data_IF_072743772951
#
_entry.id   IF_072743772951
#
_cell.length_a   1.000
_cell.length_b   1.000
_cell.length_c   1.000
_cell.angle_alpha   90.00
_cell.angle_beta   90.00
_cell.angle_gamma   90.00
#
_symmetry.space_group_name_H-M   'P 1'
#
loop_
_entity.id
_entity.type
_entity.pdbx_description
1 polymer ?
#
# COMPACT_ATOMS: atom_id res chain seq x y z
N UNK A 1 20.93 38.85 41.98
CA UNK A 1 20.38 38.37 40.33
C UNK A 1 20.32 37.10 40.31
N UNK A 2 21.35 36.10 40.71
CA UNK A 2 21.48 34.66 40.78
C UNK A 2 19.60 33.85 41.31
N UNK A 3 19.46 34.80 42.58
CA UNK A 3 18.29 33.74 43.03
C UNK A 3 16.81 34.24 42.70
N UNK A 4 16.53 35.41 41.58
CA UNK A 4 15.42 35.55 40.94
C UNK A 4 15.48 34.55 39.81
N UNK A 5 16.86 34.29 39.14
CA UNK A 5 16.81 33.21 37.52
C UNK A 5 16.71 31.88 38.32
N UNK A 6 17.11 31.38 39.58
CA UNK A 6 16.77 30.32 40.02
C UNK A 6 15.46 30.05 40.28
N UNK A 7 14.63 31.13 40.81
CA UNK A 7 13.74 30.91 41.00
C UNK A 7 12.26 30.92 40.06
N UNK A 8 13.03 31.54 38.71
CA UNK A 8 12.28 31.36 36.93
C UNK A 8 12.52 30.55 36.86
N UNK A 9 13.63 29.56 36.56
CA UNK A 9 13.93 27.96 36.28
C UNK A 9 13.07 27.43 36.67
N UNK A 10 12.46 27.03 38.46
CA UNK A 10 11.87 26.44 39.13
C UNK A 10 10.34 26.78 38.62
N UNK A 11 9.82 27.58 38.58
CA UNK A 11 9.01 27.67 37.81
C UNK A 11 8.54 27.41 36.64
N UNK A 12 9.45 27.46 35.94
CA UNK A 12 9.24 26.60 34.15
C UNK A 12 9.27 25.44 34.79
N UNK A 13 9.96 24.82 35.73
CA UNK A 13 10.35 23.36 35.79
C UNK A 13 8.92 23.11 36.28
N UNK A 14 8.36 23.59 37.17
CA UNK A 14 6.71 23.14 37.52
C UNK A 14 5.74 23.27 36.32
N UNK A 15 6.03 24.38 35.61
CA UNK A 15 4.99 24.60 34.14
C UNK A 15 5.29 23.52 33.84
N UNK A 16 6.51 23.24 33.35
CA UNK A 16 6.57 22.08 32.39
C UNK A 16 6.22 20.92 32.85
N UNK A 17 6.15 20.50 34.00
CA UNK A 17 5.80 19.00 34.75
C UNK A 17 3.94 19.04 34.92
N UNK A 18 3.24 20.07 35.06
CA UNK A 18 2.07 20.07 35.10
C UNK A 18 1.82 20.80 33.59
N UNK A 19 2.41 21.17 32.41
CA UNK A 19 1.81 20.78 31.41
C UNK A 19 1.91 19.01 30.75
N UNK A 20 2.56 18.65 31.12
CA UNK A 20 2.65 17.40 30.90
C UNK A 20 1.68 16.60 31.30
N UNK A 21 1.51 16.31 32.82
CA UNK A 21 -0.04 16.00 33.29
C UNK A 21 -1.24 16.54 32.88
N UNK A 22 -1.35 17.85 32.18
CA UNK A 22 -2.81 18.07 31.75
C UNK A 22 -2.64 17.15 29.55
N UNK A 23 -1.41 17.51 29.29
CA UNK A 23 -1.60 16.36 28.34
C UNK A 23 -1.74 15.17 28.89
N UNK A 24 -1.39 14.39 29.34
CA UNK A 24 -1.47 13.22 29.22
C UNK A 24 -3.03 12.43 29.79
N UNK A 25 -3.54 13.44 30.58
CA UNK A 25 -5.09 13.61 31.03
C UNK A 25 -5.77 13.66 29.53
N UNK A 26 -5.56 14.34 28.60
CA UNK A 26 -6.30 14.81 27.69
C UNK A 26 -6.36 13.52 26.54
N UNK A 27 -5.25 13.21 26.38
CA UNK A 27 -4.85 12.13 25.84
C UNK A 27 -5.63 10.29 26.30
N UNK A 28 -5.94 10.88 27.68
CA UNK A 28 -6.34 9.30 28.02
C UNK A 28 -8.10 9.68 28.27
N UNK A 29 -8.75 10.76 27.89
CA UNK A 29 -9.77 11.21 28.78
C UNK A 29 -10.59 11.75 26.84
N UNK A 30 -9.56 11.89 25.81
CA UNK A 30 -10.18 12.09 24.30
C UNK A 30 -11.42 10.84 23.89
N UNK A 31 -12.34 11.44 23.66
CA UNK A 31 -13.69 10.54 22.95
C UNK A 31 -12.71 9.65 21.60
N UNK A 32 -13.29 8.18 21.89
CA UNK A 32 -12.97 7.21 20.99
C UNK A 32 -12.76 7.97 19.57
N UNK A 33 -13.66 8.58 18.92
CA UNK A 33 -13.79 9.05 17.73
C UNK A 33 -13.27 9.95 17.48
N UNK A 34 -12.33 10.69 18.34
CA UNK A 34 -11.47 11.85 17.71
C UNK A 34 -10.27 11.13 17.62
N UNK A 35 -9.81 9.96 18.72
CA UNK A 35 -8.41 9.33 18.39
C UNK A 35 -8.65 8.40 17.78
N UNK A 36 -10.05 8.08 16.69
CA UNK A 36 -10.00 7.43 15.23
C UNK A 36 -9.36 8.23 14.79
N UNK A 37 -10.29 9.27 14.37
CA UNK A 37 -10.10 10.36 13.39
C UNK A 37 -8.98 10.92 13.29
N UNK A 38 -7.90 11.01 14.45
CA UNK A 38 -6.47 11.39 14.39
C UNK A 38 -5.31 10.08 14.02
N UNK A 39 -5.98 8.93 14.34
CA UNK A 39 -5.12 7.58 13.60
C UNK A 39 -5.22 8.10 11.76
N UNK A 40 -6.19 7.77 11.46
CA UNK A 40 -6.45 8.02 10.24
C UNK A 40 -5.61 9.01 9.44
N UNK A 41 -5.23 10.14 10.09
CA UNK A 41 -4.08 10.97 9.35
C UNK A 41 -2.64 10.36 9.53
N UNK A 42 -2.61 9.67 10.74
CA UNK A 42 -1.42 8.83 10.87
C UNK A 42 -1.10 7.83 9.77
N UNK A 43 -1.92 7.05 9.56
CA UNK A 43 -2.29 6.52 8.39
C UNK A 43 -1.37 6.63 7.00
N UNK A 44 -0.51 7.33 6.80
CA UNK A 44 -0.05 8.06 5.75
C UNK A 44 1.35 6.85 5.53
N UNK A 45 1.00 6.61 3.91
CA UNK A 45 2.04 5.76 3.56
C UNK A 45 3.58 6.17 3.21
N UNK A 46 4.43 6.65 4.42
CA UNK A 46 5.19 7.06 4.21
C UNK A 46 6.87 6.10 4.68
N UNK A 47 7.20 5.75 4.11
CA UNK A 47 8.78 5.21 4.46
C UNK A 47 9.84 5.31 5.19
N UNK A 48 9.55 6.12 6.24
CA UNK A 48 10.00 7.10 7.15
C UNK A 48 9.62 6.33 8.82
N UNK A 49 9.01 5.05 8.77
CA UNK A 49 8.45 4.82 10.09
C UNK A 49 8.78 3.40 10.36
N UNK A 50 9.45 2.39 10.68
CA UNK A 50 10.48 1.00 11.12
C UNK A 50 9.34 0.42 11.17
N UNK A 51 7.85 0.86 12.00
CA UNK A 51 6.68 -0.31 12.09
C UNK A 51 5.59 0.93 11.32
N UNK A 52 5.08 0.83 10.36
CA UNK A 52 3.91 1.33 9.62
C UNK A 52 3.41 1.26 10.26
N UNK A 53 2.15 1.95 10.55
CA UNK A 53 0.45 2.42 11.27
C UNK A 53 -0.25 0.72 10.20
N UNK A 54 -0.93 -0.07 11.33
CA UNK A 54 -1.67 -0.26 12.22
C UNK A 54 -0.44 -0.08 13.42
N UNK A 55 0.42 -1.08 13.46
CA UNK A 55 1.51 -1.54 14.01
C UNK A 55 1.97 -0.56 15.47
N UNK A 56 2.40 0.37 15.17
CA UNK A 56 3.11 1.42 15.88
C UNK A 56 2.17 2.24 16.67
N UNK A 57 0.94 2.60 15.94
CA UNK A 57 -0.16 3.16 17.09
C UNK A 57 -0.63 2.24 18.01
N UNK A 58 -0.62 0.55 17.83
CA UNK A 58 -1.22 -0.41 18.67
C UNK A 58 -0.09 -0.72 19.72
N UNK A 59 1.25 -0.19 19.46
CA UNK A 59 2.31 -0.44 19.94
C UNK A 59 2.17 0.68 21.65
N UNK A 60 1.54 2.09 21.77
CA UNK A 60 1.42 3.32 22.48
C UNK A 60 0.85 3.21 23.98
N UNK A 61 -0.10 2.26 23.73
CA UNK A 61 -0.87 2.17 24.69
C UNK A 61 -1.74 1.20 24.82
N UNK A 62 -2.45 1.13 25.66
CA UNK A 62 -3.93 -0.12 25.78
C UNK A 62 -5.09 0.40 25.32
N UNK A 63 -5.26 1.78 25.80
CA UNK A 63 -6.61 2.29 25.35
C UNK A 63 -6.02 2.12 23.46
N UNK A 64 -5.35 2.94 23.01
CA UNK A 64 -5.16 2.93 21.48
C UNK A 64 -4.86 1.76 20.73
N UNK A 65 -4.55 0.63 21.22
CA UNK A 65 -4.51 -0.90 21.00
C UNK A 65 -6.21 -1.06 20.60
N UNK A 66 -6.51 -1.09 21.92
CA UNK A 66 -8.20 -1.07 21.57
C UNK A 66 -9.00 -0.38 20.43
N UNK A 67 -8.44 0.49 20.28
CA UNK A 67 -9.31 1.51 19.46
C UNK A 67 -9.11 1.00 17.87
N UNK A 68 -7.65 0.91 17.98
CA UNK A 68 -7.18 0.54 16.59
C UNK A 68 -7.87 -0.84 16.13
N UNK A 69 -7.23 -2.07 17.19
CA UNK A 69 -7.71 -3.38 16.59
C UNK A 69 -9.69 -3.54 16.67
N UNK A 70 -10.45 -2.95 17.48
CA UNK A 70 -11.59 -2.38 16.86
C UNK A 70 -12.10 -1.93 15.75
N UNK A 71 -11.20 -1.10 15.05
CA UNK A 71 -11.86 -0.81 13.98
C UNK A 71 -11.07 -1.37 12.71
N UNK A 72 -11.99 -2.03 11.76
CA UNK A 72 -11.24 -2.76 10.71
C UNK A 72 -11.06 -1.89 9.60
N UNK A 73 -11.13 -1.12 9.15
CA UNK A 73 -10.71 0.41 8.39
C UNK A 73 -9.25 0.68 8.37
N UNK A 74 -8.64 -0.03 9.97
CA UNK A 74 -7.52 0.50 9.92
C UNK A 74 -6.41 -0.72 9.55
N UNK A 75 -6.97 -1.51 9.59
CA UNK A 75 -6.07 -2.86 9.08
C UNK A 75 -6.12 -3.06 7.23
N UNK A 76 -6.83 -2.60 6.66
CA UNK A 76 -6.50 -2.68 5.00
C UNK A 76 -5.95 -2.06 3.91
N UNK A 77 -4.96 -1.14 5.08
CA UNK A 77 -3.75 -0.97 3.30
C UNK A 77 -2.72 -1.62 3.77
N UNK A 78 -1.90 -2.37 2.74
CA UNK A 78 -0.70 -3.49 2.67
C UNK A 78 0.48 -2.94 2.02
N UNK A 79 1.40 -2.30 2.47
CA UNK A 79 2.59 -1.97 1.85
C UNK A 79 3.56 -2.63 2.13
N UNK A 80 3.89 -3.38 1.18
CA UNK A 80 5.14 -4.09 1.48
C UNK A 80 5.96 -4.25 0.30
N UNK A 81 7.34 -3.85 0.87
CA UNK A 81 8.64 -3.50 0.03
C UNK A 81 9.80 -4.77 0.01
N UNK A 82 9.68 -5.75 -1.54
CA UNK A 82 10.72 -6.74 -0.60
C UNK A 82 12.53 -5.73 -1.33
N UNK A 83 13.45 -6.38 -1.44
CA UNK A 83 14.13 -7.60 0.20
C UNK A 83 12.70 -7.23 1.47
N UNK A 84 12.35 -7.92 2.15
CA UNK A 84 11.31 -7.54 3.49
C UNK A 84 12.18 -8.04 4.39
N UNK A 85 12.08 -6.61 5.51
CA UNK A 85 12.23 -7.02 6.85
C UNK A 85 11.89 -7.57 8.04
N UNK A 86 11.16 -6.66 8.24
CA UNK A 86 9.98 -6.63 9.74
C UNK A 86 8.58 -7.54 9.48
N UNK A 87 7.57 -8.26 8.40
CA UNK A 87 6.92 -8.99 8.65
C UNK A 87 6.89 -10.26 8.55
N UNK A 88 6.27 -10.49 9.13
CA UNK A 88 6.23 -12.18 8.76
C UNK A 88 4.72 -12.73 8.50
N UNK A 89 4.90 -13.92 8.24
CA UNK A 89 3.60 -14.76 7.77
C UNK A 89 1.94 -14.50 8.75
N UNK A 90 2.11 -14.28 10.48
CA UNK A 90 1.31 -14.23 11.15
C UNK A 90 1.23 -12.69 11.37
N UNK A 91 2.26 -12.07 11.46
CA UNK A 91 1.62 -10.22 11.01
C UNK A 91 0.49 -10.35 10.00
N UNK A 92 1.25 -10.67 8.91
CA UNK A 92 0.29 -10.38 7.71
C UNK A 92 -1.85 -11.20 7.95
N UNK A 93 -1.08 -12.28 8.59
CA UNK A 93 -2.41 -13.18 8.58
C UNK A 93 -3.34 -12.24 10.03
N UNK A 94 -2.61 -12.27 10.95
CA UNK A 94 -3.14 -11.12 11.68
C UNK A 94 -3.52 -9.91 11.19
N UNK A 95 -3.31 -8.97 10.75
CA UNK A 95 -3.60 -8.26 9.63
C UNK A 95 -4.95 -8.25 8.91
N UNK A 96 -4.78 -9.41 8.03
CA UNK A 96 -5.99 -9.53 7.47
C UNK A 96 -6.71 -10.16 8.34
N UNK A 97 -7.21 -10.89 8.82
CA UNK A 97 -7.82 -10.99 10.01
C UNK A 97 -8.73 -9.87 10.90
N UNK A 98 -7.81 -8.99 11.01
CA UNK A 98 -8.36 -7.62 11.55
C UNK A 98 -8.86 -6.83 10.48
N UNK A 99 -8.39 -6.74 9.65
CA UNK A 99 -9.29 -5.95 8.63
C UNK A 99 -11.09 -6.56 7.88
N UNK A 100 -11.23 -8.17 8.59
CA UNK A 100 -12.91 -8.20 8.74
C UNK A 100 -13.27 -8.66 7.02
N UNK A 101 -14.21 -7.91 6.65
CA UNK A 101 -14.54 -7.99 5.64
C UNK A 101 -13.99 -6.70 4.50
N UNK A 102 -13.43 -6.04 5.13
CA UNK A 102 -12.94 -4.49 4.66
C UNK A 102 -12.66 -4.76 3.16
N UNK A 103 -12.99 -3.85 2.14
CA UNK A 103 -11.83 -4.48 0.79
C UNK A 103 -10.69 -3.58 0.77
N UNK A 104 -9.71 -4.20 0.24
CA UNK A 104 -8.41 -4.13 0.39
C UNK A 104 -7.62 -2.86 -0.56
N UNK A 105 -6.43 -2.56 -0.15
CA UNK A 105 -5.36 -1.68 -0.39
C UNK A 105 -4.10 -2.20 -0.45
N UNK A 106 -3.62 -2.98 -1.32
CA UNK A 106 -2.21 -3.69 -1.59
C UNK A 106 -1.69 -2.92 -2.25
N UNK A 107 -0.17 -2.88 -1.80
CA UNK A 107 1.45 -1.99 -2.33
C UNK A 107 2.20 -3.15 -2.25
N UNK A 108 2.76 -3.84 -3.45
CA UNK A 108 3.64 -4.41 -3.57
C UNK A 108 4.99 -3.71 -4.34
N UNK A 109 6.16 -3.28 -3.75
CA UNK A 109 7.23 -3.08 -4.36
C UNK A 109 8.25 -3.84 -4.00
N UNK A 110 9.00 -4.49 -5.52
CA UNK A 110 10.26 -5.53 -5.59
C UNK A 110 11.09 -4.97 -5.98
N UNK A 111 12.35 -4.21 -5.53
CA UNK A 111 13.71 -3.70 -5.80
C UNK A 111 13.98 -4.50 -6.51
N UNK A 112 14.66 -6.04 -6.02
CA UNK A 112 15.54 -7.24 -6.55
C UNK A 112 14.67 -7.45 -7.85
N UNK A 113 15.43 -7.91 -8.72
CA UNK A 113 15.11 -8.85 -10.19
C UNK A 113 14.63 -10.00 -9.47
N UNK A 114 14.68 -10.39 -8.25
CA UNK A 114 14.01 -11.93 -7.83
C UNK A 114 13.72 -11.82 -6.32
N UNK A 115 12.77 -12.49 -5.87
CA UNK A 115 12.34 -12.26 -4.60
C UNK A 115 12.35 -14.14 -3.84
N UNK A 116 12.66 -14.11 -2.85
CA UNK A 116 12.77 -15.39 -1.67
C UNK A 116 11.50 -15.97 -1.52
N UNK A 117 11.36 -17.72 -1.23
CA UNK A 117 10.87 -18.45 -1.05
C UNK A 117 9.80 -17.95 0.04
N UNK A 118 10.18 -17.30 1.63
CA UNK A 118 9.37 -16.45 2.40
C UNK A 118 8.37 -15.35 1.47
N UNK A 119 9.35 -14.85 0.47
CA UNK A 119 8.19 -13.15 -0.08
C UNK A 119 7.24 -14.31 -1.07
N UNK A 120 7.40 -14.99 -1.62
CA UNK A 120 6.22 -15.67 -2.63
C UNK A 120 5.53 -16.27 -1.59
N UNK A 121 5.61 -17.19 -0.43
CA UNK A 121 4.63 -17.23 0.66
C UNK A 121 3.49 -15.97 1.28
N UNK A 122 4.27 -15.07 1.52
CA UNK A 122 3.77 -13.33 1.61
C UNK A 122 2.79 -13.34 0.54
N UNK A 123 3.49 -13.69 -0.92
CA UNK A 123 2.69 -13.36 -2.16
C UNK A 123 0.90 -14.10 -2.28
N UNK A 124 1.17 -15.09 -2.23
CA UNK A 124 0.63 -16.87 -1.94
C UNK A 124 -1.14 -16.48 -0.69
N UNK A 125 -0.57 -16.47 0.43
CA UNK A 125 -1.48 -15.35 1.22
C UNK A 125 -2.14 -14.26 1.22
N UNK A 126 -1.73 -13.38 0.26
CA UNK A 126 -2.53 -12.34 0.24
C UNK A 126 -3.28 -12.65 -0.88
N UNK A 127 -2.54 -13.39 -2.18
CA UNK A 127 -3.74 -13.48 -3.16
C UNK A 127 -5.19 -14.41 -3.04
N UNK A 128 -4.74 -15.02 -1.43
CA UNK A 128 -6.13 -16.06 -1.10
C UNK A 128 -7.31 -14.52 -1.15
N UNK A 129 -6.85 -13.42 -0.47
CA UNK A 129 -8.05 -12.56 -0.08
C UNK A 129 -8.44 -11.77 -1.70
N UNK A 130 -7.91 -12.13 -2.57
CA UNK A 130 -7.92 -11.34 -3.61
C UNK A 130 -9.32 -10.72 -4.01
N UNK A 131 -10.40 -11.74 -3.57
CA UNK A 131 -11.70 -11.38 -4.06
C UNK A 131 -12.12 -9.70 -3.20
N UNK A 132 -11.18 -9.65 -1.99
CA UNK A 132 -11.38 -7.98 -1.40
C UNK A 132 -10.61 -6.57 -1.98
N UNK A 133 -9.74 -7.10 -3.05
CA UNK A 133 -9.08 -6.39 -3.14
C UNK A 133 -9.70 -5.29 -4.44
N UNK A 134 -9.54 -3.81 -3.73
CA UNK A 134 -10.52 -2.66 -4.23
C UNK A 134 -9.05 -1.87 -4.89
N UNK A 135 -8.02 -1.65 -4.62
CA UNK A 135 -7.38 -0.85 -5.48
C UNK A 135 -5.72 -1.35 -4.59
N UNK A 136 -4.43 -2.17 -5.94
CA UNK A 136 -3.84 -2.72 -6.48
C UNK A 136 -2.54 -2.01 -6.69
N UNK A 137 -1.38 -1.67 -6.52
CA UNK A 137 -0.13 -1.64 -7.01
C UNK A 137 0.98 -2.15 -6.93
N UNK A 138 1.72 -2.65 -8.18
CA UNK A 138 2.51 -3.71 -7.93
C UNK A 138 3.71 -3.06 -8.97
N UNK A 139 5.03 -2.89 -8.43
CA UNK A 139 6.19 -2.63 -9.33
C UNK A 139 7.27 -3.70 -8.89
N UNK A 140 7.82 -4.42 -9.78
CA UNK A 140 8.81 -5.32 -9.37
C UNK A 140 9.32 -6.09 -10.89
N UNK A 141 9.66 -7.21 -10.90
CA UNK A 141 10.62 -7.99 -12.02
C UNK A 141 8.83 -8.43 -12.54
N UNK A 142 9.62 -9.02 -14.12
CA UNK A 142 8.59 -9.90 -14.92
C UNK A 142 8.04 -10.73 -13.94
N UNK A 143 8.66 -11.58 -13.00
CA UNK A 143 8.44 -13.00 -12.51
C UNK A 143 7.16 -12.80 -11.47
N UNK A 144 7.27 -11.52 -10.82
CA UNK A 144 5.99 -11.20 -9.43
C UNK A 144 5.05 -11.08 -10.40
N UNK A 145 4.49 -10.75 -11.27
CA UNK A 145 3.44 -10.34 -12.31
C UNK A 145 2.87 -12.03 -12.26
N UNK A 146 4.29 -12.71 -13.24
CA UNK A 146 3.82 -14.27 -13.75
C UNK A 146 3.21 -14.85 -12.47
N UNK A 147 3.59 -14.94 -11.44
CA UNK A 147 3.29 -15.45 -9.47
C UNK A 147 1.92 -15.06 -9.29
N UNK A 148 1.71 -13.79 -9.41
CA UNK A 148 0.92 -13.07 -8.94
C UNK A 148 -0.95 -13.49 -10.22
N UNK A 149 -0.75 -13.85 -11.42
CA UNK A 149 -1.56 -14.28 -12.50
C UNK A 149 -1.49 -15.85 -12.00
N UNK A 150 -1.02 -16.68 -11.87
CA UNK A 150 -1.15 -18.27 -11.47
C UNK A 150 -1.86 -18.28 -9.79
N UNK A 151 -1.98 -17.16 -9.15
CA UNK A 151 -2.77 -17.28 -7.47
C UNK A 151 -4.10 -16.79 -7.30
N UNK A 152 -3.95 -15.56 -8.45
CA UNK A 152 -5.06 -14.83 -8.20
C UNK A 152 -6.14 -15.42 -9.23
N UNK A 153 -7.61 -15.79 -8.41
CA UNK A 153 -8.84 -16.17 -9.26
C UNK A 153 -9.84 -14.93 -9.46
N UNK A 154 -10.10 -14.20 -9.08
CA UNK A 154 -10.96 -13.59 -8.68
C UNK A 154 -10.92 -12.03 -8.80
N UNK A 155 -11.10 -10.76 -9.05
CA UNK A 155 -11.52 -9.43 -8.84
C UNK A 155 -12.21 -8.69 -8.86
N UNK A 156 -13.12 -8.92 -8.32
CA UNK A 156 -14.51 -8.39 -8.39
C UNK A 156 -14.57 -7.34 -7.76
N UNK A 157 -13.52 -6.89 -7.29
CA UNK A 157 -13.99 -5.15 -6.06
C UNK A 157 -12.77 -4.54 -6.90
N UNK A 158 -11.83 -4.75 -7.78
CA UNK A 158 -10.58 -3.78 -7.98
C UNK A 158 -10.94 -2.85 -8.89
N UNK A 159 -11.03 -1.60 -8.44
CA UNK A 159 -11.06 -0.56 -8.79
C UNK A 159 -10.13 0.67 -9.90
N UNK A 160 -8.69 0.40 -9.13
CA UNK A 160 -7.41 1.16 -9.21
C UNK A 160 -6.52 0.01 -9.41
N UNK A 161 -6.05 0.01 -10.30
CA UNK A 161 -4.63 -0.84 -11.02
C UNK A 161 -3.19 0.29 -11.43
N UNK A 162 -2.21 -0.17 -10.75
CA UNK A 162 -0.87 0.49 -10.74
C UNK A 162 0.01 -0.79 -11.11
N UNK A 163 0.80 -0.41 -12.28
CA UNK A 163 1.36 -1.62 -12.44
C UNK A 163 3.13 -0.82 -13.29
N UNK A 164 4.09 -1.39 -12.30
CA UNK A 164 5.27 -0.76 -12.94
C UNK A 164 6.23 -1.77 -12.85
N UNK A 165 7.07 -1.94 -14.45
CA UNK A 165 7.72 -2.60 -14.29
C UNK A 165 9.43 -1.74 -14.38
N UNK A 166 10.03 -2.85 -13.20
CA UNK A 166 11.60 -1.91 -12.50
C UNK A 166 12.45 -2.74 -13.78
N UNK A 167 12.54 -4.11 -14.33
CA UNK A 167 13.62 -4.71 -14.54
C UNK A 167 13.22 -5.14 -15.97
N UNK A 168 14.28 -5.66 -16.72
CA UNK A 168 14.44 -5.88 -18.22
C UNK A 168 13.80 -7.13 -18.28
N UNK A 169 12.90 -7.68 -19.06
CA UNK A 169 13.12 -9.10 -19.56
C UNK A 169 12.42 -9.20 -20.58
N UNK A 170 13.38 -10.09 -21.94
CA UNK A 170 13.15 -10.80 -22.71
C UNK A 170 11.71 -10.90 -23.41
N UNK A 171 11.09 -11.77 -22.02
CA UNK A 171 9.87 -12.30 -22.20
C UNK A 171 8.75 -11.57 -21.27
N UNK A 172 8.23 -10.77 -21.55
CA UNK A 172 7.14 -10.45 -20.30
C UNK A 172 5.75 -11.12 -20.76
N UNK A 173 5.48 -11.20 -19.70
CA UNK A 173 3.91 -12.02 -19.64
C UNK A 173 3.08 -10.91 -20.20
N UNK A 174 1.54 -11.66 -20.69
CA UNK A 174 0.66 -11.08 -21.23
C UNK A 174 -0.16 -11.49 -19.47
N UNK A 175 -0.94 -10.22 -19.32
CA UNK A 175 -1.38 -9.83 -18.08
C UNK A 175 -2.94 -9.96 -18.32
N UNK A 176 -3.36 -11.32 -18.32
CA UNK A 176 -4.98 -11.62 -18.49
C UNK A 176 -5.59 -11.46 -17.14
N UNK A 177 -5.26 -11.27 -16.21
CA UNK A 177 -6.16 -11.89 -14.95
C UNK A 177 -6.74 -10.17 -14.50
N UNK A 178 -6.14 -8.91 -14.95
CA UNK A 178 -7.17 -8.04 -15.04
C UNK A 178 -8.31 -8.43 -16.37
N UNK A 179 -8.53 -8.50 -17.35
CA UNK A 179 -9.91 -8.75 -17.52
C UNK A 179 -11.02 -9.25 -16.99
N UNK A 180 -10.92 -10.35 -16.06
CA UNK A 180 -12.12 -10.29 -15.12
C UNK A 180 -12.44 -9.52 -14.04
N UNK A 181 -11.94 -8.53 -14.18
CA UNK A 181 -12.09 -7.00 -12.65
C UNK A 181 -13.17 -6.18 -13.63
N UNK A 182 -14.20 -6.58 -13.10
CA UNK A 182 -15.64 -5.78 -13.60
C UNK A 182 -15.75 -4.24 -13.47
N UNK A 183 -15.43 -4.15 -11.59
CA UNK A 183 -15.05 -3.04 -11.46
C UNK A 183 -13.83 -2.07 -11.60
N UNK A 184 -12.98 -2.39 -12.34
CA UNK A 184 -12.03 -1.30 -12.16
C UNK A 184 -12.52 -0.49 -13.83
N UNK A 185 -12.15 0.89 -12.82
CA UNK A 185 -11.75 2.54 -13.52
C UNK A 185 -10.70 3.20 -13.85
N UNK A 186 -9.65 2.79 -13.15
CA UNK A 186 -8.36 3.61 -13.32
C UNK A 186 -6.93 2.64 -13.31
N UNK A 187 -6.20 2.66 -14.39
CA UNK A 187 -4.91 1.95 -14.68
C UNK A 187 -4.24 2.73 -15.32
N UNK A 188 -2.77 3.11 -13.88
CA UNK A 188 -1.42 3.55 -14.26
C UNK A 188 -0.50 1.87 -15.02
N UNK A 189 0.20 2.84 -15.57
CA UNK A 189 1.10 1.75 -16.07
C UNK A 189 2.40 2.53 -17.20
N UNK A 190 3.60 2.02 -15.87
CA UNK A 190 4.55 3.23 -16.46
C UNK A 190 5.79 2.05 -16.25
N UNK A 191 6.52 2.69 -17.40
CA UNK A 191 7.82 2.19 -17.58
C UNK A 191 9.14 2.74 -16.80
N UNK A 192 9.56 2.23 -15.85
CA UNK A 192 10.81 2.49 -15.40
C UNK A 192 11.80 3.22 -16.30
N UNK A 193 12.69 4.61 -15.84
CA UNK A 193 13.43 4.71 -16.61
C UNK A 193 14.58 3.87 -17.60
N UNK A 194 14.61 3.40 -18.91
CA UNK A 194 15.09 2.57 -19.78
C UNK A 194 16.75 3.27 -19.87
N UNK A 195 18.26 2.95 -19.43
CA UNK A 195 18.97 3.42 -20.03
C UNK A 195 19.31 2.98 -21.23
N UNK A 196 19.74 4.11 -22.23
CA UNK A 196 20.74 3.67 -23.12
C UNK A 196 21.79 2.27 -23.21
N UNK A 197 22.38 1.96 -24.20
CA UNK A 197 21.53 1.03 -25.26
C UNK A 197 20.45 0.43 -25.53
N UNK A 198 19.55 0.14 -24.47
CA UNK A 198 18.93 -0.64 -24.18
C UNK A 198 17.40 -0.40 -24.33
N UNK A 199 17.00 0.49 -24.93
CA UNK A 199 15.77 1.18 -25.57
C UNK A 199 15.36 0.22 -26.71
N UNK A 200 14.24 -0.32 -26.94
CA UNK A 200 14.02 -1.17 -27.79
C UNK A 200 14.39 -3.05 -27.92
N UNK A 201 14.79 -3.25 -26.99
CA UNK A 201 15.04 -4.97 -26.35
C UNK A 201 14.35 -5.27 -25.23
N UNK A 202 13.43 -4.58 -24.52
CA UNK A 202 12.42 -4.61 -23.65
C UNK A 202 11.36 -4.88 -24.01
N UNK A 203 10.59 -6.42 -24.04
CA UNK A 203 8.94 -6.91 -24.55
C UNK A 203 8.19 -5.97 -23.84
N UNK A 204 7.29 -5.46 -23.98
CA UNK A 204 6.15 -3.78 -23.23
C UNK A 204 5.74 -5.10 -22.06
N UNK A 205 5.40 -4.96 -21.28
CA UNK A 205 4.28 -5.64 -20.14
C UNK A 205 2.79 -5.61 -20.87
N UNK A 206 2.19 -6.68 -21.68
CA UNK A 206 0.97 -6.64 -22.31
C UNK A 206 0.08 -6.81 -21.22
N UNK A 207 -1.12 -5.87 -21.30
CA UNK A 207 -2.46 -6.77 -20.31
C UNK A 207 -3.36 -6.72 -21.10
N UNK A 208 -4.42 -7.30 -20.50
CA UNK A 208 -5.92 -7.92 -21.21
C UNK A 208 -6.55 -7.02 -20.31
N UNK A 209 -7.15 -5.57 -20.53
CA UNK A 209 -7.86 -5.08 -19.92
C UNK A 209 -9.51 -5.03 -20.41
N UNK A 210 -10.03 -4.46 -19.35
CA UNK A 210 -11.75 -4.44 -19.98
C UNK A 210 -12.33 -2.69 -20.13
N UNK A 211 -11.70 -2.56 -21.42
CA UNK A 211 -11.24 -1.45 -21.86
C UNK A 211 -12.48 -0.78 -21.41
N UNK A 212 -13.95 -1.55 -21.82
CA UNK A 212 -14.84 -0.42 -22.36
C UNK A 212 -15.88 0.15 -21.09
N UNK A 213 -15.41 0.04 -19.62
CA UNK A 213 -15.37 0.37 -18.68
C UNK A 213 -14.17 1.29 -17.77
N UNK A 214 -13.17 1.26 -18.56
CA UNK A 214 -12.22 2.11 -17.88
C UNK A 214 -12.18 3.49 -18.00
N UNK A 215 -12.18 4.83 -16.83
CA UNK A 215 -12.34 5.88 -16.62
C UNK A 215 -10.99 6.58 -17.07
N UNK A 216 -10.29 5.92 -16.79
CA UNK A 216 -8.87 6.98 -16.59
C UNK A 216 -7.79 5.43 -16.55
N UNK A 217 -6.98 6.02 -18.02
CA UNK A 217 -5.63 5.28 -18.40
C UNK A 217 -4.80 6.29 -18.50
N UNK A 218 -3.22 5.66 -18.40
CA UNK A 218 -1.99 7.05 -17.63
C UNK A 218 -0.88 5.87 -18.07
N UNK A 219 -0.48 5.61 -19.35
CA UNK A 219 0.94 4.42 -19.90
C UNK A 219 1.28 4.64 -21.21
N UNK A 220 2.34 4.03 -21.76
CA UNK A 220 2.93 3.89 -23.20
C UNK A 220 1.75 2.98 -23.41
N UNK A 221 1.92 3.84 -25.07
CA UNK A 221 1.00 2.76 -26.48
C UNK A 221 1.20 1.79 -26.14
N UNK A 222 2.81 1.28 -25.77
CA UNK A 222 3.21 -0.14 -26.22
C UNK A 222 2.71 -1.58 -25.24
N UNK A 223 1.62 -1.10 -24.08
CA UNK A 223 1.18 -1.71 -23.44
C UNK A 223 0.01 -2.07 -24.04
N UNK A 224 -0.73 -1.18 -24.99
CA UNK A 224 -2.07 -1.65 -24.84
C UNK A 224 -2.14 -2.17 -26.55
N UNK A 225 -1.94 -2.88 -26.65
CA UNK A 225 -1.64 -3.33 -28.42
C UNK A 225 -3.02 -3.36 -28.97
N UNK A 226 -4.24 -2.65 -28.24
CA UNK A 226 -5.36 -2.82 -29.21
C UNK A 226 -6.01 -1.05 -29.57
N UNK A 227 -5.13 -0.42 -29.27
CA UNK A 227 -5.53 0.71 -29.13
C UNK A 227 -5.58 1.46 -30.50
N UNK A 228 -5.94 0.79 -31.79
CA UNK A 228 -6.31 1.06 -32.66
C UNK A 228 -7.92 1.49 -32.77
N UNK A 229 -8.80 1.08 -31.58
CA UNK A 229 -9.64 0.96 -31.80
C UNK A 229 -10.73 2.14 -30.71
N UNK A 230 -10.22 2.29 -29.69
CA UNK A 230 -10.61 2.89 -28.56
C UNK A 230 -10.03 4.70 -28.28
N UNK A 231 -10.67 5.53 -29.25
CA UNK A 231 -10.75 6.72 -28.65
C UNK A 231 -11.61 7.01 -27.45
N UNK A 232 -11.22 5.87 -26.46
CA UNK A 232 -12.29 6.29 -25.06
C UNK A 232 -11.39 6.32 -23.73
N UNK A 233 -10.28 6.32 -23.60
CA UNK A 233 -9.95 7.16 -23.06
C UNK A 233 -9.49 8.57 -22.45
N UNK A 234 -10.89 9.38 -21.84
CA UNK A 234 -11.05 10.94 -22.18
C UNK A 234 -10.33 12.06 -21.19
N UNK A 235 -9.48 11.48 -20.30
CA UNK A 235 -8.66 12.33 -19.93
C UNK A 235 -6.90 12.12 -19.67
N UNK A 236 -6.07 12.09 -20.55
CA UNK A 236 -4.60 12.13 -19.84
C UNK A 236 -4.55 12.26 -18.28
N UNK A 237 -3.63 11.82 -17.69
CA UNK A 237 -2.74 12.74 -16.39
C UNK A 237 -2.22 13.84 -17.35
#
# INVERSE_FOLDING_TARGET
>A
MASLEAALDKLREERNALNIEIRRHQLRNMPLEVLSLIFTFTFRPYHAVPEPAPWSISAVCTRWRNTVISQPCFWTSFDIQFPHKGITTFRLETQLARSGTQPLKIQLLCEDNKYSARERSIIEILAQYSVRWKTMSLSGPASLYSDLQGRIRHLPLLRKLGVEMVHESREAPTLAIFYNAPLLQQVSANRSWVPYPFWGKISPLSMVLPWSQLLRYCGSNTWARHLYSTQQCRQPC
#
